data_IF_135154198077
#
_entry.id   IF_135154198077
#
_cell.length_a   1.000
_cell.length_b   1.000
_cell.length_c   1.000
_cell.angle_alpha   90.00
_cell.angle_beta   90.00
_cell.angle_gamma   90.00
#
_symmetry.space_group_name_H-M   'P 1'
#
loop_
_entity.id
_entity.type
_entity.pdbx_description
1 polymer ?
#
# COMPACT_ATOMS: atom_id res chain seq x y z
N UNK A 1 -3.79 2.66 8.66
CA UNK A 1 -2.47 3.43 8.04
C UNK A 1 -1.84 1.73 7.65
N UNK A 2 -1.40 2.03 6.70
CA UNK A 2 -0.28 0.74 6.28
C UNK A 2 1.19 0.91 6.60
N UNK A 3 2.32 0.26 6.15
CA UNK A 3 3.22 0.15 6.37
C UNK A 3 3.94 -0.89 5.27
N UNK A 4 4.80 -0.12 4.44
CA UNK A 4 5.38 -0.99 3.44
C UNK A 4 7.24 -0.86 4.00
N UNK A 5 7.63 -1.89 3.22
CA UNK A 5 9.00 -1.92 3.47
C UNK A 5 10.26 -1.43 2.10
N UNK A 6 10.68 -0.65 1.92
CA UNK A 6 11.72 -0.24 0.95
C UNK A 6 13.51 -0.38 0.93
N UNK A 7 13.88 -1.54 0.57
CA UNK A 7 15.81 -1.27 0.52
C UNK A 7 15.70 -0.95 -0.50
N UNK A 8 15.81 -1.57 -1.72
CA UNK A 8 16.67 -0.95 -3.13
C UNK A 8 15.16 -0.93 -3.98
N UNK A 9 14.36 -1.55 -3.74
CA UNK A 9 12.94 -1.85 -4.08
C UNK A 9 11.79 -1.86 -2.77
N UNK A 10 10.58 -1.70 -3.42
CA UNK A 10 9.14 -2.66 -2.46
C UNK A 10 9.17 -4.62 -2.69
N UNK A 11 8.93 -4.74 -1.50
CA UNK A 11 9.08 -6.10 -1.56
C UNK A 11 7.26 -6.41 -1.93
N UNK A 12 7.48 -7.37 -2.51
CA UNK A 12 6.14 -8.15 -2.81
C UNK A 12 5.44 -8.71 -1.85
N UNK A 13 3.87 -9.28 -1.75
CA UNK A 13 3.99 -10.54 -0.50
C UNK A 13 4.69 -11.59 -0.75
N UNK A 14 5.52 -12.22 -1.73
CA UNK A 14 6.16 -13.05 -1.95
C UNK A 14 7.55 -13.34 -1.68
N UNK A 15 7.71 -12.17 -1.54
CA UNK A 15 9.26 -11.29 -1.23
C UNK A 15 9.88 -10.96 -2.30
N UNK A 16 9.53 -10.72 -3.09
CA UNK A 16 10.27 -9.78 -4.59
C UNK A 16 10.09 -8.57 -4.70
N UNK A 17 11.34 -8.13 -4.87
CA UNK A 17 11.23 -6.56 -5.46
C UNK A 17 10.44 -6.57 -6.46
N UNK A 18 9.37 -5.02 -5.96
CA UNK A 18 8.47 -4.52 -6.92
C UNK A 18 8.98 -3.07 -6.96
N UNK A 19 8.85 -2.73 -8.10
CA UNK A 19 8.78 -1.41 -8.75
C UNK A 19 8.34 0.05 -8.08
N UNK A 20 6.63 -0.59 -7.58
CA UNK A 20 5.62 0.35 -7.53
C UNK A 20 4.99 0.06 -5.90
N UNK A 21 5.30 1.19 -5.31
CA UNK A 21 4.38 1.34 -3.55
C UNK A 21 3.28 0.22 -3.73
N UNK A 22 2.49 0.54 -5.02
CA UNK A 22 0.99 -0.25 -4.95
C UNK A 22 0.93 -1.73 -5.28
N UNK A 23 1.88 -1.86 -5.33
CA UNK A 23 1.87 -3.78 -5.59
C UNK A 23 3.13 -4.30 -4.42
N UNK A 24 3.25 -3.45 -3.68
CA UNK A 24 4.34 -3.68 -2.01
C UNK A 24 3.41 -4.38 -1.57
N UNK A 25 3.71 -5.30 -0.45
CA UNK A 25 2.79 -5.79 0.66
C UNK A 25 2.43 -5.15 2.09
N UNK A 26 1.40 -5.06 1.92
CA UNK A 26 1.16 -3.70 2.97
C UNK A 26 1.24 -4.35 4.45
N UNK A 27 1.86 -4.42 5.18
CA UNK A 27 1.98 -4.87 6.43
C UNK A 27 0.89 -4.28 7.52
N UNK A 28 0.08 -4.22 8.54
CA UNK A 28 -0.91 -4.07 9.12
C UNK A 28 0.02 -3.07 10.29
N UNK A 29 0.95 -3.47 10.99
CA UNK A 29 1.42 -3.22 12.28
C UNK A 29 2.87 -3.07 11.82
N UNK A 30 3.27 -1.41 12.46
CA UNK A 30 4.98 -1.32 12.45
C UNK A 30 5.78 -2.44 12.94
N UNK A 31 5.49 -2.97 13.77
CA UNK A 31 6.56 -3.69 14.52
C UNK A 31 6.73 -4.68 13.36
N UNK A 32 5.74 -5.17 12.60
CA UNK A 32 5.77 -6.56 11.62
C UNK A 32 6.73 -5.85 10.58
N UNK A 33 6.34 -5.01 10.29
CA UNK A 33 6.98 -4.15 8.74
C UNK A 33 8.77 -3.87 9.16
N UNK A 34 9.35 -2.97 10.59
CA UNK A 34 10.14 -3.16 11.37
C UNK A 34 11.23 -4.64 11.45
N UNK A 35 10.78 -5.57 11.96
CA UNK A 35 11.31 -7.19 11.92
C UNK A 35 11.18 -7.35 9.72
N UNK A 36 10.93 -6.79 9.40
CA UNK A 36 11.22 -7.46 7.58
C UNK A 36 12.11 -5.85 7.12
N UNK A 37 12.45 -5.27 7.42
CA UNK A 37 12.98 -3.67 7.51
C UNK A 37 14.50 -4.37 7.65
N UNK A 38 14.54 -5.26 9.00
CA UNK A 38 15.64 -4.87 10.03
C UNK A 38 16.66 -6.43 8.72
N UNK A 39 15.47 -7.68 8.64
CA UNK A 39 15.96 -8.45 7.78
C UNK A 39 16.53 -7.80 6.20
N UNK A 40 15.71 -7.25 5.46
CA UNK A 40 16.28 -6.62 4.30
C UNK A 40 17.40 -5.35 4.45
N UNK A 41 17.71 -5.22 5.18
CA UNK A 41 18.41 -3.76 5.61
C UNK A 41 17.28 -2.27 4.90
N UNK A 42 16.52 -2.82 5.00
CA UNK A 42 15.38 -1.37 4.33
C UNK A 42 14.49 -0.33 5.15
N UNK A 43 14.17 0.24 5.21
CA UNK A 43 13.22 1.59 5.59
C UNK A 43 11.84 0.95 5.09
N UNK A 44 11.35 1.13 6.82
CA UNK A 44 9.74 1.10 6.81
C UNK A 44 9.22 2.48 6.65
N UNK A 45 8.18 2.78 4.92
CA UNK A 45 7.22 3.90 5.03
C UNK A 45 5.81 3.32 5.13
N UNK A 46 5.50 4.70 6.40
CA UNK A 46 3.77 4.91 6.79
C UNK A 46 3.34 5.34 5.07
N UNK A 47 2.30 4.84 4.93
CA UNK A 47 1.32 4.88 3.61
C UNK A 47 0.34 5.23 4.52
N UNK A 48 -0.62 6.17 4.16
CA UNK A 48 -1.96 5.86 3.94
C UNK A 48 -2.68 5.39 3.24
N UNK A 49 -2.46 3.90 3.07
CA UNK A 49 -3.96 2.93 2.48
C UNK A 49 -5.10 3.77 2.10
N UNK A 50 -5.46 4.04 1.25
CA UNK A 50 -7.56 4.33 0.65
C UNK A 50 -7.71 3.37 0.82
N UNK A 51 -8.54 3.39 1.77
CA UNK A 51 -9.41 1.97 1.94
C UNK A 51 -10.30 2.21 0.84
N UNK A 52 -9.95 0.96 0.05
CA UNK A 52 -10.90 0.22 -1.07
C UNK A 52 -12.21 0.66 -1.01
N UNK A 53 -13.18 1.08 -0.12
CA UNK A 53 -14.25 1.43 -0.06
C UNK A 53 -14.54 2.23 -0.47
N UNK A 54 -13.42 3.50 -0.98
CA UNK A 54 -13.39 4.92 -1.04
C UNK A 54 -13.83 5.28 -2.73
N UNK A 55 -12.82 4.02 -3.40
CA UNK A 55 -12.85 4.07 -4.85
C UNK A 55 -14.21 3.79 -5.02
N UNK A 56 -14.84 2.80 -4.46
CA UNK A 56 -16.33 2.14 -5.06
C UNK A 56 -17.49 3.39 -5.32
N UNK A 57 -16.95 4.25 -3.70
CA UNK A 57 -17.74 5.73 -3.81
C UNK A 57 -18.00 6.50 -5.17
N UNK A 58 -17.13 6.50 -5.76
CA UNK A 58 -16.88 7.22 -6.83
C UNK A 58 -17.28 6.67 -7.85
N UNK A 59 -17.06 5.64 -8.63
CA UNK A 59 -17.40 5.05 -10.09
C UNK A 59 -19.00 4.49 -9.43
N UNK A 60 -19.69 4.17 -8.68
CA UNK A 60 -21.25 4.13 -8.43
C UNK A 60 -21.72 5.72 -8.12
N UNK A 61 -20.92 6.85 -8.82
CA UNK A 61 -21.78 8.07 -9.01
C UNK A 61 -21.69 8.80 -9.77
N UNK A 62 -20.51 8.16 -10.81
CA UNK A 62 -20.79 8.71 -12.14
C UNK A 62 -21.36 9.28 -13.29
N UNK A 63 -22.82 7.73 -12.83
CA UNK A 63 -23.65 7.69 -13.63
C UNK A 63 -25.03 8.67 -13.15
N UNK A 64 -24.92 9.26 -11.72
CA UNK A 64 -26.15 10.00 -11.26
C UNK A 64 -26.05 11.32 -11.28
N UNK A 65 -25.29 11.85 -12.21
CA UNK A 65 -25.84 13.85 -13.00
C UNK A 65 -26.35 13.64 -14.04
N UNK A 66 -27.50 13.45 -13.18
CA UNK A 66 -28.98 13.84 -14.18
C UNK A 66 -27.98 15.38 -15.11
N UNK A 67 -28.56 15.63 -16.20
CA UNK A 67 -28.55 16.93 -16.79
C UNK A 67 -29.24 17.66 -16.68
N UNK A 68 -28.94 18.65 -16.04
CA UNK A 68 -29.69 20.05 -15.70
C UNK A 68 -30.33 20.48 -17.07
#
# INVERSE_FOLDING_TARGET
>A
MGYVVKAMCYLDPDGNGCASQAEAFHYESKALAELAAEVCEGQVIEVRTPTSKQQKRKANQAWMREPS
#
